data_IF_628550956372
#
_entry.id   IF_628550956372
#
_cell.length_a   1.000
_cell.length_b   1.000
_cell.length_c   1.000
_cell.angle_alpha   90.00
_cell.angle_beta   90.00
_cell.angle_gamma   90.00
#
_symmetry.space_group_name_H-M   'P 1'
#
loop_
_entity.id
_entity.type
_entity.pdbx_description
1 polymer ?
#
# COMPACT_ATOMS: atom_id res chain seq x y z
N UNK A 1 -21.25 -56.03 25.36
CA UNK A 1 -20.45 -55.53 24.43
C UNK A 1 -20.02 -54.06 24.81
N UNK A 2 -19.17 -53.62 25.23
CA UNK A 2 -19.07 -52.01 26.00
C UNK A 2 -17.95 -51.79 25.42
N UNK A 3 -17.78 -50.89 24.06
CA UNK A 3 -17.23 -50.31 23.55
C UNK A 3 -16.31 -49.23 24.65
N UNK A 4 -15.07 -48.92 24.99
CA UNK A 4 -15.05 -47.88 25.79
C UNK A 4 -14.47 -47.07 25.08
N UNK A 5 -14.59 -45.89 24.54
CA UNK A 5 -14.21 -44.70 24.10
C UNK A 5 -12.43 -44.21 24.63
N UNK A 6 -11.46 -43.81 24.10
CA UNK A 6 -10.09 -43.61 24.32
C UNK A 6 -10.35 -41.90 24.80
N UNK A 7 -9.11 -41.55 25.91
CA UNK A 7 -9.08 -40.19 26.35
C UNK A 7 -9.41 -39.75 25.71
N UNK A 8 -9.62 -38.11 25.48
CA UNK A 8 -9.33 -36.78 25.10
C UNK A 8 -8.06 -36.20 25.70
N UNK A 9 -6.90 -36.75 25.45
CA UNK A 9 -5.62 -35.98 26.11
C UNK A 9 -4.66 -36.13 25.37
N UNK A 10 -4.75 -35.43 24.21
CA UNK A 10 -3.33 -34.99 23.50
C UNK A 10 -3.89 -33.77 22.28
N UNK A 11 -4.14 -32.57 22.78
CA UNK A 11 -4.33 -31.39 22.03
C UNK A 11 -3.53 -31.04 22.65
N UNK A 12 -1.84 -31.21 21.56
CA UNK A 12 -0.42 -30.07 21.58
C UNK A 12 -0.80 -28.61 21.45
N UNK A 13 -0.53 -28.56 22.42
CA UNK A 13 0.25 -26.56 22.60
C UNK A 13 0.13 -26.04 21.23
N UNK A 14 -0.95 -25.62 20.66
CA UNK A 14 -0.85 -24.83 19.81
C UNK A 14 0.52 -23.37 20.31
N UNK A 15 1.63 -23.46 20.16
CA UNK A 15 2.31 -22.58 20.25
C UNK A 15 1.98 -21.42 19.18
N UNK A 16 1.75 -19.99 19.54
CA UNK A 16 0.90 -19.10 19.42
C UNK A 16 1.40 -18.31 17.91
N UNK A 17 0.45 -18.31 17.02
CA UNK A 17 0.04 -17.73 16.01
C UNK A 17 0.63 -16.86 15.82
N UNK A 18 2.28 -16.12 15.28
CA UNK A 18 2.72 -15.02 14.90
C UNK A 18 1.39 -13.98 14.61
N UNK A 19 1.83 -12.71 15.28
CA UNK A 19 0.67 -11.86 14.85
C UNK A 19 0.56 -11.85 13.02
N UNK A 20 0.14 -11.79 12.95
CA UNK A 20 -0.25 -11.00 10.84
C UNK A 20 0.94 -10.02 10.56
N UNK A 21 1.42 -8.99 11.22
CA UNK A 21 2.30 -8.00 10.84
C UNK A 21 3.85 -8.63 11.09
N UNK A 22 3.69 -9.52 12.01
CA UNK A 22 5.83 -10.63 12.11
C UNK A 22 5.51 -10.91 11.00
N UNK A 23 4.46 -11.97 10.56
CA UNK A 23 4.77 -12.97 9.29
C UNK A 23 5.25 -12.20 8.00
N UNK A 24 4.21 -11.21 7.87
CA UNK A 24 4.44 -9.82 7.01
C UNK A 24 5.64 -9.19 6.52
N UNK A 25 6.54 -8.95 8.16
CA UNK A 25 7.59 -8.40 8.20
C UNK A 25 8.75 -9.08 7.73
N UNK A 26 8.48 -10.46 8.29
CA UNK A 26 9.35 -11.78 7.69
C UNK A 26 9.50 -11.94 6.41
N UNK A 27 8.05 -11.99 5.75
CA UNK A 27 8.23 -12.34 4.33
C UNK A 27 8.95 -11.28 3.28
N UNK A 28 8.78 -10.18 3.92
CA UNK A 28 9.13 -8.61 2.89
C UNK A 28 10.65 -8.71 3.66
N UNK A 29 11.01 -9.38 4.07
CA UNK A 29 12.78 -9.25 4.45
C UNK A 29 13.67 -10.02 3.72
N UNK A 30 12.94 -11.29 3.03
CA UNK A 30 13.72 -11.82 1.46
C UNK A 30 13.28 -10.97 0.39
N UNK A 31 14.36 -10.62 -0.36
CA UNK A 31 14.52 -9.88 -1.09
C UNK A 31 14.17 -10.46 -2.15
N UNK A 32 13.64 -11.04 -2.36
CA UNK A 32 12.90 -11.94 -3.56
C UNK A 32 11.25 -12.25 -3.89
N UNK A 33 10.93 -11.35 -2.01
CA UNK A 33 9.22 -11.62 -2.30
C UNK A 33 8.98 -10.10 -2.92
N UNK A 34 7.78 -10.18 -3.81
CA UNK A 34 6.99 -9.44 -4.22
C UNK A 34 5.61 -9.65 -3.61
N UNK A 35 5.16 -8.34 -2.91
CA UNK A 35 3.76 -8.61 -2.87
C UNK A 35 2.81 -7.37 -3.08
N UNK A 36 1.51 -7.75 -3.98
CA UNK A 36 0.92 -6.78 -4.10
C UNK A 36 -0.30 -6.06 -3.10
N UNK A 37 0.12 -4.94 -2.78
CA UNK A 37 -0.56 -3.86 -2.23
C UNK A 37 -2.02 -3.34 -2.45
N UNK A 38 -2.73 -3.51 -2.53
CA UNK A 38 -3.88 -3.10 -3.09
C UNK A 38 -4.76 -2.40 -2.29
N UNK A 39 -5.56 -1.21 -2.69
CA UNK A 39 -7.03 -0.46 -2.41
C UNK A 39 -8.29 -0.35 -2.91
N UNK A 40 -8.99 -0.38 -2.65
CA UNK A 40 -10.34 0.42 -3.23
C UNK A 40 -10.86 1.69 -2.77
N UNK A 41 -10.75 2.58 -3.19
CA UNK A 41 -10.99 3.93 -2.39
C UNK A 41 -12.27 4.45 -3.28
N UNK A 42 -13.86 4.26 -2.44
CA UNK A 42 -15.13 4.14 -2.87
C UNK A 42 -15.00 6.10 -2.84
N UNK A 43 -15.17 6.86 -3.56
CA UNK A 43 -14.89 8.25 -3.34
C UNK A 43 -16.80 8.78 -4.04
N UNK A 44 -17.03 9.67 -2.66
CA UNK A 44 -18.48 10.22 -2.99
C UNK A 44 -17.97 11.16 -3.91
N UNK A 45 -19.94 11.17 -4.50
CA UNK A 45 -19.74 12.36 -5.50
C UNK A 45 -19.86 13.55 -4.80
N UNK A 46 -19.69 14.77 -5.86
CA UNK A 46 -19.61 15.86 -4.93
C UNK A 46 -18.20 16.28 -4.14
N UNK A 47 -16.89 15.39 -4.24
CA UNK A 47 -16.01 16.03 -3.56
C UNK A 47 -15.07 16.16 -3.73
N UNK A 48 -14.98 17.74 -3.57
CA UNK A 48 -13.45 18.88 -4.24
C UNK A 48 -12.72 18.19 -4.08
N UNK A 49 -11.40 18.87 -5.10
CA UNK A 49 -10.39 19.10 -5.52
C UNK A 49 -9.41 20.16 -4.21
N UNK A 50 -10.36 20.12 -3.34
CA UNK A 50 -9.81 21.24 -2.23
C UNK A 50 -9.88 20.28 -0.68
N UNK A 51 -11.47 19.80 -1.11
CA UNK A 51 -11.66 18.99 0.40
C UNK A 51 -11.70 17.14 -0.02
N UNK A 52 -10.72 16.93 -0.86
CA UNK A 52 -10.43 15.72 -1.26
C UNK A 52 -10.55 14.38 -0.22
N UNK A 53 -11.26 13.26 -0.42
CA UNK A 53 -11.20 12.27 0.11
C UNK A 53 -9.59 11.77 1.04
N UNK A 54 -9.30 11.26 1.98
CA UNK A 54 -7.59 11.53 2.24
C UNK A 54 -7.70 9.85 2.74
N UNK A 55 -7.91 8.96 2.90
CA UNK A 55 -7.11 7.80 3.08
C UNK A 55 -5.74 6.92 3.46
N UNK A 56 -4.81 7.40 4.80
CA UNK A 56 -3.83 6.95 5.25
C UNK A 56 -3.80 5.56 4.85
N UNK A 57 -2.40 4.55 4.43
CA UNK A 57 -2.17 3.11 4.87
C UNK A 57 -1.03 2.55 4.87
N UNK A 58 -1.23 1.73 6.06
CA UNK A 58 -0.02 1.30 6.11
C UNK A 58 0.90 0.40 5.65
N UNK A 59 2.22 0.41 5.48
CA UNK A 59 3.10 -0.09 4.21
C UNK A 59 4.31 -0.19 4.94
N UNK A 60 4.54 -1.67 5.18
CA UNK A 60 6.02 -2.47 5.85
C UNK A 60 7.30 -1.30 4.93
N UNK A 61 8.51 -1.93 5.31
CA UNK A 61 9.56 -1.57 4.81
C UNK A 61 9.85 -1.96 3.82
N UNK A 62 9.88 -1.17 2.38
CA UNK A 62 9.70 -1.89 1.20
C UNK A 62 10.30 -1.14 0.04
N UNK A 63 9.93 -1.16 -0.89
CA UNK A 63 10.56 -0.31 -2.08
C UNK A 63 9.33 -1.05 -2.87
N UNK A 64 8.68 0.35 -3.14
CA UNK A 64 7.52 -0.01 -4.82
C UNK A 64 8.58 0.28 -5.97
N UNK A 65 7.67 -0.22 -7.14
CA UNK A 65 8.40 -1.33 -8.13
C UNK A 65 7.49 -0.42 -9.30
N UNK A 66 6.27 -0.97 -9.08
CA UNK A 66 5.19 -0.53 -10.16
C UNK A 66 3.94 -0.09 -9.09
N UNK A 67 3.13 0.87 -9.80
CA UNK A 67 1.84 0.76 -9.68
C UNK A 67 0.43 0.68 -10.57
N UNK A 68 -0.15 0.34 -10.25
CA UNK A 68 -1.42 -0.12 -10.70
C UNK A 68 -2.60 0.96 -10.59
N UNK A 69 -3.36 1.66 -11.50
CA UNK A 69 -4.23 2.06 -11.05
C UNK A 69 -5.19 2.27 -12.44
N UNK A 70 -6.67 2.11 -12.10
CA UNK A 70 -7.85 1.47 -12.45
C UNK A 70 -8.53 2.92 -12.18
N UNK A 71 -9.37 3.46 -13.11
CA UNK A 71 -10.44 4.61 -13.33
C UNK A 71 -11.77 3.75 -13.58
N UNK A 72 -12.64 3.60 -13.15
CA UNK A 72 -13.64 2.90 -13.51
C UNK A 72 -14.66 3.57 -14.78
N UNK A 73 -15.32 2.90 -15.50
CA UNK A 73 -15.91 3.34 -16.46
C UNK A 73 -17.20 4.31 -15.84
N UNK A 74 -17.49 5.43 -16.92
CA UNK A 74 -18.19 6.78 -16.01
C UNK A 74 -17.97 7.57 -15.34
N UNK A 75 -16.76 7.67 -14.94
CA UNK A 75 -15.53 8.51 -14.52
C UNK A 75 -15.90 10.06 -15.00
N UNK A 76 -15.31 10.14 -16.48
CA UNK A 76 -15.63 10.97 -17.57
C UNK A 76 -14.60 11.97 -17.19
N UNK A 77 -13.21 11.37 -16.55
CA UNK A 77 -12.45 12.53 -15.90
C UNK A 77 -12.89 13.32 -15.21
N UNK A 78 -13.73 13.25 -14.37
CA UNK A 78 -14.19 13.86 -13.38
C UNK A 78 -13.89 13.50 -11.34
N UNK A 79 -12.93 12.22 -11.93
CA UNK A 79 -12.36 11.81 -10.78
C UNK A 79 -10.81 11.69 -11.07
N UNK A 80 -10.33 12.40 -9.44
CA UNK A 80 -8.78 12.04 -9.77
C UNK A 80 -8.09 11.58 -8.51
N UNK A 81 -7.07 10.93 -8.45
CA UNK A 81 -5.96 10.63 -7.82
C UNK A 81 -4.65 11.27 -7.20
N UNK A 82 -4.14 11.06 -6.49
CA UNK A 82 -2.66 11.67 -5.84
C UNK A 82 -1.95 10.74 -4.81
N UNK A 83 -0.92 9.98 -4.59
CA UNK A 83 -0.33 9.65 -3.51
C UNK A 83 0.45 10.34 -3.24
N UNK A 84 0.87 10.53 -1.58
CA UNK A 84 1.78 11.12 -0.72
C UNK A 84 2.40 10.04 0.02
N UNK A 85 3.53 10.15 0.16
CA UNK A 85 4.53 9.79 1.93
C UNK A 85 4.93 10.68 2.15
N UNK A 86 4.52 10.81 3.52
CA UNK A 86 4.08 11.90 4.34
C UNK A 86 3.64 13.52 3.77
N UNK A 87 4.41 14.41 3.37
CA UNK A 87 4.63 15.70 2.78
C UNK A 87 4.92 16.01 1.32
N UNK A 88 5.41 14.93 1.17
CA UNK A 88 5.68 14.58 -0.37
C UNK A 88 4.36 13.72 -1.18
N UNK A 89 4.30 15.14 -2.10
CA UNK A 89 3.98 14.01 -3.52
C UNK A 89 4.57 13.26 -4.25
N UNK A 90 4.28 11.91 -4.24
CA UNK A 90 4.93 10.67 -5.17
C UNK A 90 4.78 10.25 -6.21
N UNK A 91 3.29 10.88 -6.87
CA UNK A 91 2.73 10.37 -7.71
C UNK A 91 1.22 11.33 -8.16
N UNK A 92 0.40 11.93 -8.87
CA UNK A 92 1.93 11.36 -10.16
C UNK A 92 3.13 13.19 -10.12
N UNK A 93 4.25 13.50 -11.09
CA UNK A 93 4.57 14.28 -11.27
C UNK A 93 4.60 15.13 -12.46
N UNK A 94 4.74 16.53 -12.28
CA UNK A 94 5.13 17.00 -11.11
C UNK A 94 4.38 17.57 -9.98
N UNK A 95 4.40 17.74 -8.80
CA UNK A 95 3.14 17.73 -7.70
C UNK A 95 2.47 18.45 -8.20
N UNK A 96 1.22 18.76 -7.23
CA UNK A 96 0.12 19.64 -7.29
C UNK A 96 -0.92 18.86 -8.73
N UNK A 97 -0.11 18.44 -9.49
CA UNK A 97 -1.24 17.69 -10.82
C UNK A 97 -1.57 16.11 -10.21
N UNK A 98 -2.66 16.23 -10.60
CA UNK A 98 -4.06 14.84 -10.51
C UNK A 98 -3.48 13.69 -11.66
N UNK A 99 -3.84 12.26 -11.51
CA UNK A 99 -4.10 11.52 -12.57
C UNK A 99 -5.45 11.72 -12.38
N UNK A 100 -6.07 11.76 -13.99
CA UNK A 100 -7.40 11.03 -13.75
C UNK A 100 -7.46 10.35 -15.22
N UNK A 101 -8.54 9.80 -15.00
CA UNK A 101 -9.19 9.08 -16.32
C UNK A 101 -10.88 8.82 -16.64
N UNK A 102 -11.07 8.10 -17.39
CA UNK A 102 -12.09 7.29 -17.64
C UNK A 102 -11.73 5.73 -18.05
N UNK A 103 -12.80 4.73 -17.92
CA UNK A 103 -12.52 3.42 -17.99
C UNK A 103 -10.97 3.30 -18.53
N UNK A 104 -10.24 3.18 -17.44
CA UNK A 104 -8.43 2.97 -18.25
C UNK A 104 -7.75 2.23 -16.67
N UNK A 105 -7.15 1.20 -17.04
CA UNK A 105 -6.00 0.52 -15.89
C UNK A 105 -4.85 1.34 -16.71
N UNK A 106 -3.74 1.70 -15.77
CA UNK A 106 -2.56 2.43 -16.08
C UNK A 106 -1.89 1.46 -15.27
N UNK A 107 -0.32 1.46 -15.70
CA UNK A 107 0.68 0.54 -15.12
C UNK A 107 1.77 1.60 -15.19
N UNK A 108 2.14 1.88 -13.98
CA UNK A 108 3.17 2.84 -13.86
C UNK A 108 4.40 2.22 -13.54
N UNK A 109 5.65 2.80 -14.03
CA UNK A 109 6.65 2.31 -12.80
C UNK A 109 7.20 3.49 -11.62
N UNK A 110 6.87 2.99 -11.03
CA UNK A 110 7.13 3.73 -9.58
C UNK A 110 7.46 3.09 -8.41
N UNK A 111 9.17 3.73 -8.78
CA UNK A 111 10.29 3.48 -7.59
C UNK A 111 10.02 4.16 -6.05
N UNK A 112 9.66 3.85 -5.23
CA UNK A 112 9.32 4.83 -4.09
C UNK A 112 10.30 3.68 -2.99
N UNK A 113 10.92 4.11 -2.24
CA UNK A 113 12.02 3.90 -0.83
C UNK A 113 10.92 3.69 0.20
N UNK A 114 9.78 2.86 0.93
CA UNK A 114 9.38 3.01 1.91
C UNK A 114 10.22 2.79 3.25
N UNK A 115 11.47 3.44 3.52
CA UNK A 115 12.97 3.06 4.69
C UNK A 115 12.61 4.08 5.60
N UNK A 116 12.13 5.35 5.91
CA UNK A 116 11.40 5.93 6.83
C UNK A 116 10.28 6.90 7.16
N UNK A 117 10.23 6.97 8.49
CA UNK A 117 8.82 7.08 8.81
C UNK A 117 8.45 8.30 7.99
N UNK A 118 6.88 8.79 7.69
CA UNK A 118 6.20 7.69 7.91
C UNK A 118 6.04 6.46 7.23
N UNK A 119 5.97 5.39 7.55
CA UNK A 119 5.84 3.70 6.74
C UNK A 119 4.27 3.57 6.39
N UNK A 120 4.08 5.22 5.43
CA UNK A 120 2.57 5.00 4.95
C UNK A 120 2.36 5.68 3.31
N UNK A 121 1.45 4.82 2.76
CA UNK A 121 0.93 6.09 1.66
C UNK A 121 -0.14 6.16 1.99
N UNK A 122 -0.63 8.16 1.55
CA UNK A 122 -1.82 8.23 1.47
C UNK A 122 -2.35 8.70 0.39
N UNK A 123 -3.50 8.40 0.34
CA UNK A 123 -4.41 8.17 -1.48
C UNK A 123 -5.19 9.84 -0.78
N UNK A 124 -5.25 10.66 -1.94
CA UNK A 124 -6.00 11.54 -2.12
C UNK A 124 -6.68 11.62 -3.20
N UNK A 125 -8.37 11.58 -3.26
CA UNK A 125 -8.86 11.85 -4.14
C UNK A 125 -10.30 12.80 -4.00
N UNK A 126 -10.31 13.33 -5.66
CA UNK A 126 -11.52 13.90 -5.49
C UNK A 126 -12.32 13.53 -6.58
N UNK A 127 -13.95 13.74 -6.19
CA UNK A 127 -15.08 13.25 -7.54
C UNK A 127 -15.71 14.15 -7.64
N UNK A 128 -15.75 15.03 -8.80
CA UNK A 128 -16.73 16.27 -9.19
C UNK A 128 -18.04 15.47 -10.21
N UNK A 129 -18.14 14.56 -10.16
CA UNK A 129 -19.18 13.99 -10.32
C UNK A 129 -20.52 13.86 -9.44
N UNK A 130 -21.92 14.49 -9.56
CA UNK A 130 -22.60 14.94 -9.15
C UNK A 130 -23.36 14.18 -8.63
N UNK A 131 -23.96 13.09 -9.40
CA UNK A 131 -24.75 11.82 -9.25
C UNK A 131 -24.43 10.95 -8.98
N UNK A 132 -23.05 10.13 -9.13
CA UNK A 132 -22.29 8.68 -9.01
C UNK A 132 -20.93 9.02 -7.92
N UNK A 133 -21.25 7.67 -6.84
CA UNK A 133 -19.94 7.35 -6.46
C UNK A 133 -19.51 6.58 -7.50
N UNK A 134 -17.94 6.74 -7.60
CA UNK A 134 -16.73 6.16 -8.24
C UNK A 134 -15.95 5.41 -7.54
N UNK A 135 -15.44 3.67 -7.75
CA UNK A 135 -14.44 3.48 -7.35
C UNK A 135 -12.89 3.54 -7.82
N UNK A 136 -12.31 4.00 -7.46
CA UNK A 136 -10.99 3.85 -7.52
C UNK A 136 -10.45 2.59 -7.02
N UNK A 137 -9.38 1.81 -7.85
CA UNK A 137 -8.66 0.96 -7.81
C UNK A 137 -7.30 1.14 -7.72
N UNK A 138 -6.38 1.24 -6.78
CA UNK A 138 -4.94 0.92 -7.12
C UNK A 138 -4.32 -0.32 -6.55
N UNK A 139 -3.00 -0.53 -7.11
CA UNK A 139 -2.53 -1.42 -6.14
C UNK A 139 -0.72 -0.83 -6.51
N UNK A 140 -0.18 -1.11 -5.48
CA UNK A 140 1.51 -0.99 -5.32
C UNK A 140 2.13 -2.25 -5.15
N UNK A 141 3.33 -3.30 -6.49
CA UNK A 141 3.86 -3.91 -6.18
C UNK A 141 5.13 -3.68 -5.48
N UNK A 142 5.43 -4.13 -4.10
CA UNK A 142 5.93 -3.92 -2.98
C UNK A 142 7.02 -4.91 -3.05
N UNK A 143 8.34 -4.53 -3.21
CA UNK A 143 9.39 -5.70 -3.00
C UNK A 143 9.97 -5.58 -1.49
N UNK A 144 10.45 -6.89 -0.93
CA UNK A 144 11.31 -6.92 0.51
C UNK A 144 12.61 -6.11 -0.03
N UNK A 145 13.15 -5.35 1.11
CA UNK A 145 14.32 -4.61 0.86
C UNK A 145 15.47 -5.56 1.10
N UNK A 146 16.72 -5.53 0.70
CA UNK A 146 17.67 -6.71 1.05
C UNK A 146 18.37 -6.53 2.44
N UNK A 147 18.29 -7.26 2.88
CA UNK A 147 18.89 -7.45 4.69
C UNK A 147 19.99 -6.42 4.78
N UNK A 148 20.96 -6.71 3.57
CA UNK A 148 22.77 -6.27 3.42
C UNK A 148 22.39 -4.58 3.61
N UNK A 149 21.28 -3.63 3.09
CA UNK A 149 21.42 -2.85 2.45
C UNK A 149 21.40 -1.85 3.80
N UNK A 150 20.33 -2.19 4.68
CA UNK A 150 19.97 -1.64 6.01
C UNK A 150 21.32 -1.44 6.50
N UNK A 151 22.63 -2.49 6.88
CA UNK A 151 23.10 -1.94 7.83
C UNK A 151 24.52 -1.26 6.50
N UNK A 152 24.95 -1.42 6.04
CA UNK A 152 25.53 -0.74 4.91
C UNK A 152 24.88 0.92 5.18
N UNK A 153 23.61 0.97 4.71
CA UNK A 153 23.03 2.52 4.79
C UNK A 153 23.39 3.24 6.11
N UNK A 154 22.66 2.34 7.49
CA UNK A 154 23.06 2.87 8.97
C UNK A 154 24.72 3.18 9.12
N UNK A 155 25.78 2.35 8.76
CA UNK A 155 26.68 2.92 9.04
C UNK A 155 27.27 3.62 8.08
N UNK A 156 26.83 4.20 6.83
CA UNK A 156 27.03 5.52 5.67
C UNK A 156 26.48 6.52 6.30
N UNK A 157 25.04 6.70 7.15
CA UNK A 157 24.55 7.34 7.87
C UNK A 157 25.31 7.82 9.08
N UNK A 158 25.79 6.76 9.72
CA UNK A 158 26.88 7.27 11.05
C UNK A 158 28.11 8.01 10.52
N UNK A 159 28.82 7.87 9.25
CA UNK A 159 29.97 7.63 8.31
C UNK A 159 29.77 9.80 7.89
N UNK A 160 28.28 10.37 8.13
CA UNK A 160 27.91 11.48 7.41
C UNK A 160 27.42 12.29 8.45
N UNK A 161 27.35 11.87 9.91
CA UNK A 161 26.93 12.73 11.14
C UNK A 161 28.47 12.86 12.25
N UNK A 162 29.62 12.33 12.21
CA UNK A 162 30.85 12.57 12.48
C UNK A 162 31.35 13.33 11.43
#
# INVERSE_FOLDING_TARGET
MSTRQPPLSSLGKVEGVASGGDALNTALADENFYLPFFQYLPVPKNTSAVDYLSVTLDLPVSQSERLWLEFPKGCAGLVGLQLYHGVEQIFPLPAGNWVRSDNFVFNFRLTHLWNKDPFTVEARAYNLDDTYIHTIWFALELRGMPKGLSKTMQSFLKTLQG
#
